data_IF_331925592796
#
_entry.id   IF_331925592796
#
_cell.length_a   1.000
_cell.length_b   1.000
_cell.length_c   1.000
_cell.angle_alpha   90.00
_cell.angle_beta   90.00
_cell.angle_gamma   90.00
#
_symmetry.space_group_name_H-M   'P 1'
#
loop_
_entity.id
_entity.type
_entity.pdbx_description
1 polymer ?
#
# COMPACT_ATOMS: atom_id res chain seq x y z
N UNK A 1 74.06 19.76 -21.02
CA UNK A 1 73.60 18.27 -20.03
C UNK A 1 71.84 18.45 -19.75
N UNK A 2 71.53 17.48 -20.41
CA UNK A 2 69.80 17.63 -20.55
C UNK A 2 69.54 16.14 -19.70
N UNK A 3 69.23 16.42 -18.55
CA UNK A 3 68.29 15.77 -17.64
C UNK A 3 66.71 15.14 -17.93
N UNK A 4 66.97 14.05 -18.83
CA UNK A 4 65.24 13.42 -19.16
C UNK A 4 64.68 12.90 -17.75
N UNK A 5 63.46 13.31 -17.45
CA UNK A 5 62.75 12.65 -16.35
C UNK A 5 62.72 11.30 -16.67
N UNK A 6 63.22 10.05 -16.13
CA UNK A 6 62.02 8.73 -16.56
C UNK A 6 60.90 7.92 -15.67
N UNK A 7 60.12 8.66 -16.46
CA UNK A 7 58.51 8.33 -15.69
C UNK A 7 58.18 6.82 -16.27
N UNK A 8 58.83 6.19 -15.22
CA UNK A 8 58.69 4.96 -14.67
C UNK A 8 57.00 4.25 -14.44
N UNK A 9 56.35 4.16 -15.87
CA UNK A 9 54.82 3.67 -16.26
C UNK A 9 54.76 2.99 -15.52
N UNK A 10 53.87 2.57 -13.84
CA UNK A 10 54.11 1.67 -13.39
C UNK A 10 52.40 0.64 -14.25
N UNK A 11 52.77 -0.72 -14.90
CA UNK A 11 51.47 -1.03 -15.63
C UNK A 11 50.63 -1.88 -14.36
N UNK A 12 51.23 -1.90 -13.26
CA UNK A 12 50.11 -2.04 -12.62
C UNK A 12 49.19 -1.45 -12.30
N UNK A 13 49.23 -0.33 -11.86
CA UNK A 13 48.72 1.21 -11.75
C UNK A 13 47.67 1.28 -12.99
N UNK A 14 47.91 1.74 -13.80
CA UNK A 14 46.81 1.28 -15.26
C UNK A 14 45.82 0.02 -14.98
N UNK A 15 46.54 -1.40 -15.16
CA UNK A 15 45.15 -1.62 -14.94
C UNK A 15 44.25 -1.76 -13.65
N UNK A 16 44.82 -1.55 -12.46
CA UNK A 16 44.22 -1.16 -11.59
C UNK A 16 43.20 -0.28 -11.54
N UNK A 17 43.29 0.51 -11.76
CA UNK A 17 42.54 1.96 -12.23
C UNK A 17 41.22 1.57 -14.06
N UNK A 18 41.93 0.97 -14.85
CA UNK A 18 40.81 -0.07 -15.65
C UNK A 18 40.00 -0.75 -15.15
N UNK A 19 40.37 -1.59 -14.17
CA UNK A 19 39.76 -2.25 -13.58
C UNK A 19 38.49 -1.96 -12.25
N UNK A 20 38.96 -0.87 -12.15
CA UNK A 20 37.85 0.21 -10.73
C UNK A 20 36.95 1.28 -11.90
N UNK A 21 37.61 1.27 -13.15
CA UNK A 21 36.80 2.05 -14.12
C UNK A 21 35.69 1.36 -14.41
N UNK A 22 36.12 -0.21 -14.62
CA UNK A 22 35.24 -1.09 -15.49
C UNK A 22 34.00 -1.64 -14.69
N UNK A 23 34.65 -1.71 -12.55
CA UNK A 23 33.34 -1.82 -11.70
C UNK A 23 32.34 -0.56 -11.40
N UNK A 24 32.99 0.73 -11.23
CA UNK A 24 32.11 2.27 -11.58
C UNK A 24 31.10 1.47 -12.96
N UNK A 25 31.18 1.47 -14.02
CA UNK A 25 30.74 1.07 -15.26
C UNK A 25 29.62 0.46 -14.95
N UNK A 26 30.27 -0.81 -14.35
CA UNK A 26 28.95 -2.02 -14.28
C UNK A 26 27.99 -1.58 -13.11
N UNK A 27 28.03 -0.57 -11.77
CA UNK A 27 27.26 -0.23 -10.94
C UNK A 27 26.88 1.10 -10.94
N UNK A 28 26.87 1.63 -12.60
CA UNK A 28 26.29 2.24 -13.08
C UNK A 28 25.17 1.99 -13.86
N UNK A 29 25.08 0.52 -14.24
CA UNK A 29 24.29 0.30 -15.25
C UNK A 29 22.96 -0.47 -14.33
N UNK A 30 23.04 -0.81 -12.86
CA UNK A 30 22.26 -1.05 -12.14
C UNK A 30 20.73 -0.93 -12.20
N UNK A 31 21.13 0.47 -11.97
CA UNK A 31 19.60 1.59 -11.94
C UNK A 31 18.67 0.72 -12.93
N UNK A 32 19.14 0.32 -13.97
CA UNK A 32 18.22 0.43 -15.47
C UNK A 32 17.38 -0.94 -15.67
N UNK A 33 17.44 -1.63 -14.79
CA UNK A 33 16.79 -3.11 -14.31
C UNK A 33 15.57 -3.44 -13.53
N UNK A 34 15.38 -2.08 -12.95
CA UNK A 34 14.31 -1.65 -12.42
C UNK A 34 13.02 -1.53 -12.51
N UNK A 35 12.16 -1.90 -13.72
CA UNK A 35 10.78 -1.67 -14.33
C UNK A 35 10.41 -0.43 -13.57
N UNK A 36 10.26 0.67 -14.21
CA UNK A 36 9.11 1.44 -13.73
C UNK A 36 8.11 1.16 -13.92
N UNK A 37 7.16 0.92 -12.40
CA UNK A 37 5.78 0.52 -11.84
C UNK A 37 5.21 1.86 -11.86
N UNK A 38 3.95 2.42 -12.23
CA UNK A 38 3.07 3.18 -11.52
C UNK A 38 2.12 2.59 -10.52
N UNK A 39 2.47 2.99 -9.50
CA UNK A 39 1.63 3.21 -8.45
C UNK A 39 0.06 2.98 -8.48
N UNK A 40 -0.58 1.63 -7.98
CA UNK A 40 -1.70 0.81 -8.20
C UNK A 40 -2.37 2.04 -7.85
N UNK A 41 -3.79 2.29 -8.31
CA UNK A 41 -4.55 3.22 -7.25
C UNK A 41 -5.81 2.41 -6.56
N UNK A 42 -5.91 2.62 -5.39
CA UNK A 42 -7.14 2.03 -4.90
C UNK A 42 -8.09 2.79 -4.09
N UNK A 43 -9.43 2.31 -4.41
CA UNK A 43 -10.82 3.32 -3.65
C UNK A 43 -11.26 1.92 -3.04
N UNK A 44 -11.81 2.65 -2.02
CA UNK A 44 -12.73 2.22 -1.16
C UNK A 44 -14.21 2.07 -1.83
N UNK A 45 -14.61 0.87 -2.48
CA UNK A 45 -16.11 0.69 -2.85
C UNK A 45 -17.21 0.68 -2.01
N UNK A 46 -16.81 0.16 -0.88
CA UNK A 46 -17.85 -0.10 -0.46
C UNK A 46 -17.90 -1.14 0.92
N UNK A 47 -18.90 -1.31 1.79
CA UNK A 47 -18.82 -1.71 2.92
C UNK A 47 -19.97 -2.65 3.37
N UNK A 48 -20.06 -3.53 3.53
CA UNK A 48 -20.49 -4.74 3.70
C UNK A 48 -20.84 -5.40 5.05
N UNK A 49 -21.73 -5.14 5.83
CA UNK A 49 -21.81 -5.95 7.17
C UNK A 49 -21.18 -7.18 7.46
N UNK A 50 -20.98 -7.85 8.25
CA UNK A 50 -20.74 -9.42 8.15
C UNK A 50 -21.10 -10.03 9.53
N UNK A 51 -21.39 -11.37 9.87
CA UNK A 51 -22.14 -11.63 11.06
C UNK A 51 -21.27 -11.28 12.04
N UNK A 52 -21.63 -10.87 13.38
CA UNK A 52 -20.69 -10.50 14.01
C UNK A 52 -20.77 -11.10 15.46
N UNK A 53 -19.44 -12.17 16.28
CA UNK A 53 -19.25 -12.62 16.94
C UNK A 53 -19.13 -12.03 18.36
N UNK A 54 -20.00 -11.84 19.62
CA UNK A 54 -19.15 -11.38 20.64
C UNK A 54 -19.46 -9.87 20.57
N UNK A 55 -18.70 -9.50 21.32
CA UNK A 55 -18.53 -7.85 21.42
C UNK A 55 -17.91 -7.05 20.21
N UNK A 56 -17.77 -7.61 18.76
CA UNK A 56 -16.99 -7.54 17.57
C UNK A 56 -18.44 -6.97 16.78
N UNK A 57 -17.81 -6.13 15.61
CA UNK A 57 -18.87 -5.53 15.16
C UNK A 57 -17.78 -5.98 13.38
N UNK A 58 -18.32 -6.80 12.38
CA UNK A 58 -16.96 -7.18 11.52
C UNK A 58 -18.42 -6.89 10.67
N UNK A 59 -16.96 -6.28 9.10
CA UNK A 59 -17.51 -5.53 8.05
C UNK A 59 -16.90 -6.31 7.14
N UNK A 60 -17.17 -6.27 6.07
CA UNK A 60 -16.14 -6.54 4.43
C UNK A 60 -15.99 -5.08 4.15
N UNK A 61 -14.50 -4.37 3.98
CA UNK A 61 -14.01 -3.16 3.21
C UNK A 61 -13.92 -3.94 1.65
N UNK A 62 -14.76 -2.91 0.67
CA UNK A 62 -14.36 -3.51 -0.86
C UNK A 62 -13.70 -2.38 -1.30
N UNK A 63 -12.25 -3.25 -1.71
CA UNK A 63 -11.66 -2.22 -2.15
C UNK A 63 -11.44 -2.71 -3.38
N UNK A 64 -11.30 -1.32 -4.43
CA UNK A 64 -11.01 -1.19 -6.09
C UNK A 64 -9.51 -1.26 -5.91
N UNK A 65 -9.01 -2.19 -6.88
CA UNK A 65 -7.53 -1.94 -6.93
C UNK A 65 -7.39 -2.13 -8.90
N UNK A 66 -6.98 -1.16 -9.21
CA UNK A 66 -6.38 -0.73 -10.39
C UNK A 66 -5.32 -0.96 -10.66
N UNK A 67 -4.88 -1.89 -11.88
CA UNK A 67 -3.44 -1.82 -12.75
C UNK A 67 -3.44 -0.97 -13.60
N UNK A 68 -2.41 0.01 -13.42
CA UNK A 68 -1.73 1.00 -14.67
C UNK A 68 -0.93 0.09 -15.19
N UNK A 69 -0.61 -0.85 -15.00
CA UNK A 69 1.05 -1.29 -15.82
C UNK A 69 0.92 -2.30 -16.26
N UNK A 70 1.64 -2.10 -17.25
CA UNK A 70 1.39 -3.17 -18.76
C UNK A 70 1.68 -4.96 -18.25
N UNK A 71 1.74 -4.98 -16.90
CA UNK A 71 2.34 -6.41 -16.27
C UNK A 71 1.77 -6.77 -15.53
N UNK A 72 1.12 -8.20 -14.87
CA UNK A 72 -0.12 -8.67 -13.98
C UNK A 72 0.56 -8.21 -12.95
N UNK A 73 0.02 -7.99 -11.66
CA UNK A 73 0.06 -7.97 -10.35
C UNK A 73 -0.91 -9.05 -9.52
N UNK A 74 0.34 -9.66 -8.79
CA UNK A 74 -0.01 -10.77 -7.96
C UNK A 74 0.33 -10.45 -6.54
N UNK A 75 -0.84 -10.99 -6.04
CA UNK A 75 -1.16 -10.74 -4.64
C UNK A 75 -1.54 -12.74 -3.53
N UNK A 76 -0.73 -12.45 -2.46
CA UNK A 76 -1.19 -13.36 -1.79
C UNK A 76 -1.62 -13.21 0.09
N UNK A 77 -2.02 -12.30 -0.19
CA UNK A 77 -2.28 -11.61 0.99
C UNK A 77 -2.60 -9.66 0.89
N UNK A 78 -3.34 -9.41 1.96
CA UNK A 78 -3.91 -8.33 1.99
C UNK A 78 -4.30 -7.55 3.45
N UNK A 79 -3.38 -6.81 3.64
CA UNK A 79 -3.38 -6.12 5.39
C UNK A 79 -4.23 -4.78 5.41
N UNK A 80 -5.22 -4.41 6.08
CA UNK A 80 -5.58 -3.26 5.65
C UNK A 80 -5.80 -2.43 7.51
N UNK A 81 -5.34 -1.35 7.59
CA UNK A 81 -5.77 -0.19 8.97
C UNK A 81 -7.01 0.93 8.34
N UNK A 82 -7.93 1.35 8.92
CA UNK A 82 -8.56 2.05 8.53
C UNK A 82 -8.88 3.21 9.76
N UNK A 83 -8.51 4.37 9.63
CA UNK A 83 -8.46 5.14 11.01
C UNK A 83 -9.68 6.05 9.95
N UNK A 84 -10.49 6.76 11.19
CA UNK A 84 -11.66 7.84 10.89
C UNK A 84 -11.73 8.66 12.04
N UNK A 85 -11.96 10.37 11.41
CA UNK A 85 -11.09 10.94 12.69
C UNK A 85 -10.23 11.18 13.20
N UNK A 86 -8.99 10.78 12.45
CA UNK A 86 -7.87 10.80 13.19
C UNK A 86 -7.82 9.47 13.93
N UNK A 87 -8.42 9.12 14.48
CA UNK A 87 -8.91 7.46 15.41
C UNK A 87 -8.50 6.84 14.66
N UNK A 88 -8.02 5.29 14.87
CA UNK A 88 -7.89 4.35 14.47
C UNK A 88 -9.26 3.46 14.54
N UNK A 89 -9.68 2.88 14.05
CA UNK A 89 -11.38 2.37 14.22
C UNK A 89 -11.29 1.13 13.42
N UNK A 90 -10.64 0.19 12.29
CA UNK A 90 -10.91 -1.32 12.04
C UNK A 90 -8.98 -1.54 11.70
N UNK A 91 -8.95 -2.62 11.58
CA UNK A 91 -7.78 -3.16 11.35
C UNK A 91 -8.09 -4.77 10.43
N UNK A 92 -7.97 -5.24 9.33
CA UNK A 92 -8.19 -6.50 8.87
C UNK A 92 -6.84 -7.25 8.35
N UNK A 93 -6.94 -8.42 8.07
CA UNK A 93 -6.16 -9.05 7.13
C UNK A 93 -6.49 -10.24 6.24
N UNK A 94 -6.14 -10.36 4.93
CA UNK A 94 -6.86 -11.40 4.78
C UNK A 94 -5.32 -12.42 3.77
N UNK A 95 -5.48 -13.48 4.03
CA UNK A 95 -4.46 -14.35 3.05
C UNK A 95 -5.30 -14.62 1.39
N UNK A 96 -6.10 -14.49 0.86
CA UNK A 96 -7.03 -14.15 -0.18
C UNK A 96 -5.70 -14.17 -1.17
N UNK A 97 -5.86 -14.28 -1.96
CA UNK A 97 -4.71 -14.79 -3.13
C UNK A 97 -5.85 -13.96 -4.34
N UNK A 98 -5.05 -13.58 -5.34
CA UNK A 98 -5.85 -13.38 -6.46
C UNK A 98 -4.58 -12.42 -7.68
N UNK A 99 -5.06 -11.85 -8.67
CA UNK A 99 -4.30 -11.77 -9.99
C UNK A 99 -4.94 -10.18 -10.24
N UNK A 100 -4.64 -9.59 -10.82
CA UNK A 100 -4.99 -8.10 -11.46
C UNK A 100 -4.68 -7.71 -12.56
N UNK A 101 -4.96 -8.21 -13.60
CA UNK A 101 -4.77 -8.05 -15.19
C UNK A 101 -3.86 -6.67 -15.21
N UNK A 102 -2.89 -6.67 -16.45
CA UNK A 102 -2.78 -5.52 -16.75
C UNK A 102 -3.80 -4.53 -17.40
N UNK A 103 -3.57 -3.11 -16.85
CA UNK A 103 -4.68 -1.98 -17.28
C UNK A 103 -6.11 -2.93 -17.15
N UNK A 104 -6.05 -2.89 -15.64
CA UNK A 104 -7.41 -3.99 -15.50
C UNK A 104 -7.64 -3.71 -13.66
N UNK A 105 -8.78 -3.70 -13.27
CA UNK A 105 -9.12 -3.10 -11.86
C UNK A 105 -9.88 -4.71 -11.74
N UNK A 106 -9.78 -5.25 -10.25
CA UNK A 106 -10.40 -5.93 -9.58
C UNK A 106 -10.61 -5.53 -7.91
N UNK A 107 -12.08 -5.75 -7.63
CA UNK A 107 -12.32 -5.46 -6.62
C UNK A 107 -12.19 -6.60 -5.50
N UNK A 108 -11.71 -6.36 -4.47
CA UNK A 108 -10.97 -7.46 -3.36
C UNK A 108 -11.84 -6.96 -2.32
N UNK A 109 -12.50 -7.92 -1.43
CA UNK A 109 -12.95 -7.56 -0.10
C UNK A 109 -12.13 -8.03 1.07
N UNK A 110 -12.18 -7.34 1.96
CA UNK A 110 -10.78 -7.62 3.12
C UNK A 110 -12.16 -7.50 4.65
N UNK A 111 -12.15 -8.22 5.23
CA UNK A 111 -12.50 -8.68 6.63
C UNK A 111 -12.09 -7.62 7.80
N UNK A 112 -12.60 -6.46 7.84
CA UNK A 112 -12.06 -5.92 8.95
C UNK A 112 -13.18 -6.41 10.36
N UNK A 113 -12.54 -5.64 11.75
CA UNK A 113 -13.15 -6.29 13.03
C UNK A 113 -13.15 -4.79 13.99
N UNK A 114 -14.54 -4.02 14.18
CA UNK A 114 -14.33 -3.13 15.05
C UNK A 114 -14.72 -3.82 16.56
N UNK A 115 -13.38 -3.42 17.35
CA UNK A 115 -13.70 -4.02 19.13
C UNK A 115 -14.79 -2.62 19.73
N UNK A 116 -15.74 -2.97 20.23
CA UNK A 116 -16.65 -2.40 20.96
C UNK A 116 -15.76 -1.03 21.70
N UNK A 117 -14.71 -1.65 22.26
CA UNK A 117 -13.99 -0.23 22.85
C UNK A 117 -13.61 0.95 22.31
N UNK A 118 -12.83 0.64 20.73
CA UNK A 118 -12.90 1.53 19.32
C UNK A 118 -14.07 2.52 19.43
N UNK A 119 -15.02 1.54 19.62
CA UNK A 119 -16.37 2.18 19.05
C UNK A 119 -16.85 3.37 20.04
N UNK A 120 -16.53 2.83 21.87
CA UNK A 120 -16.84 3.50 23.04
C UNK A 120 -15.84 4.75 22.95
N UNK A 121 -14.57 4.51 22.65
CA UNK A 121 -12.98 5.70 22.88
C UNK A 121 -13.92 6.59 22.31
N UNK A 122 -14.15 6.37 21.05
CA UNK A 122 -14.49 7.45 19.58
C UNK A 122 -15.81 8.09 20.14
N UNK A 123 -16.61 7.58 20.76
CA UNK A 123 -18.06 8.22 21.08
C UNK A 123 -17.95 9.21 22.53
N UNK A 124 -16.67 9.07 23.13
CA UNK A 124 -16.30 9.26 24.72
C UNK A 124 -15.47 10.72 24.08
N UNK A 125 -14.69 10.86 22.96
CA UNK A 125 -14.17 12.02 22.16
C UNK A 125 -14.77 12.47 21.24
N UNK A 126 -15.94 12.52 21.14
CA UNK A 126 -17.06 13.07 19.89
C UNK A 126 -17.80 14.23 20.64
N UNK A 127 -17.44 15.46 20.70
CA UNK A 127 -18.56 16.61 21.02
C UNK A 127 -19.76 16.41 20.67
N UNK A 128 -21.22 16.27 21.56
CA UNK A 128 -22.25 15.88 20.78
C UNK A 128 -22.74 16.51 19.58
N UNK A 129 -22.02 17.16 18.37
CA UNK A 129 -22.56 18.12 17.36
C UNK A 129 -21.61 18.00 16.50
N UNK A 130 -21.28 16.64 15.72
CA UNK A 130 -20.58 16.14 15.13
C UNK A 130 -21.18 14.87 14.60
N UNK A 131 -22.49 15.83 13.49
CA UNK A 131 -23.25 15.23 12.44
C UNK A 131 -22.10 13.76 11.49
N UNK A 132 -22.32 12.28 11.46
CA UNK A 132 -21.97 11.27 11.33
C UNK A 132 -21.92 11.80 9.59
N UNK A 133 -22.38 12.38 8.84
CA UNK A 133 -21.97 12.91 8.03
C UNK A 133 -20.94 13.50 7.28
N UNK A 134 -20.10 12.56 6.42
CA UNK A 134 -18.28 13.65 5.87
C UNK A 134 -17.58 12.75 6.44
N UNK A 135 -17.33 12.03 7.48
CA UNK A 135 -16.59 12.04 8.51
C UNK A 135 -15.14 11.78 7.20
N UNK A 136 -13.71 11.83 7.68
CA UNK A 136 -12.70 11.83 7.26
C UNK A 136 -12.34 10.40 7.09
N UNK A 137 -12.07 10.09 6.57
CA UNK A 137 -10.81 8.64 6.49
C UNK A 137 -9.64 8.62 6.14
N UNK A 138 -8.96 7.75 6.41
CA UNK A 138 -7.97 7.27 6.11
C UNK A 138 -7.65 5.73 6.32
N UNK A 139 -7.37 5.35 4.61
CA UNK A 139 -7.32 3.62 4.60
C UNK A 139 -5.61 3.34 4.28
N UNK A 140 -5.56 3.00 5.42
CA UNK A 140 -3.90 2.24 5.02
C UNK A 140 -3.65 0.90 4.82
N UNK A 141 -3.19 0.30 3.34
CA UNK A 141 -3.20 -0.67 3.04
C UNK A 141 -1.98 -1.61 2.98
N UNK A 142 -1.56 -2.77 2.67
CA UNK A 142 -0.61 -3.76 2.05
C UNK A 142 -1.19 -4.60 1.34
N UNK A 143 -0.66 -4.56 -0.18
CA UNK A 143 -0.56 -6.20 -0.83
C UNK A 143 0.47 -6.67 -0.53
N UNK A 144 0.48 -7.35 -0.05
CA UNK A 144 1.77 -8.86 -0.24
C UNK A 144 1.83 -9.77 -1.17
N UNK A 145 2.75 -10.14 -2.01
CA UNK A 145 2.69 -11.03 -3.08
C UNK A 145 3.86 -10.76 -4.43
N UNK A 146 4.25 -11.71 -4.91
CA UNK A 146 4.64 -12.17 -6.16
C UNK A 146 6.22 -11.69 -6.10
N UNK A 147 7.09 -11.87 -7.35
CA UNK A 147 8.36 -11.65 -7.67
C UNK A 147 8.97 -10.27 -7.14
N UNK A 148 7.85 -9.03 -6.86
CA UNK A 148 8.02 -7.98 -6.65
C UNK A 148 7.78 -7.54 -5.47
N UNK A 149 7.49 -8.07 -4.39
CA UNK A 149 7.84 -7.87 -2.79
C UNK A 149 6.22 -7.28 -2.43
N UNK A 150 6.00 -6.40 -1.77
CA UNK A 150 5.27 -5.84 -1.06
C UNK A 150 4.16 -4.34 -1.42
N UNK A 151 3.24 -3.94 -2.15
CA UNK A 151 3.03 -2.91 -2.54
C UNK A 151 1.96 -2.45 -1.15
N UNK A 152 2.73 -0.81 -0.67
CA UNK A 152 1.82 -0.31 0.10
C UNK A 152 1.20 1.05 -0.72
N UNK A 153 -0.50 1.22 -0.01
CA UNK A 153 -1.30 2.50 -0.43
C UNK A 153 -1.99 3.09 0.54
N UNK A 154 -2.00 3.94 0.09
CA UNK A 154 -2.97 4.87 1.17
C UNK A 154 -4.08 5.88 0.42
N UNK A 155 -5.70 5.47 0.55
CA UNK A 155 -6.73 6.07 0.32
C UNK A 155 -6.90 6.90 1.28
N UNK A 156 -7.99 8.27 1.26
CA UNK A 156 -8.29 9.07 1.85
C UNK A 156 -9.67 9.94 1.17
N UNK A 157 -10.21 10.16 2.15
CA UNK A 157 -11.68 10.28 1.86
C UNK A 157 -12.84 10.84 2.82
N UNK A 158 -13.69 11.11 2.70
CA UNK A 158 -15.16 11.17 3.80
C UNK A 158 -16.35 10.12 3.05
N UNK A 159 -16.26 9.37 4.44
CA UNK A 159 -17.26 8.08 4.84
C UNK A 159 -19.14 9.59 4.87
N UNK A 160 -19.67 8.65 3.93
CA UNK A 160 -21.45 9.42 4.02
C UNK A 160 -21.62 8.15 4.26
N UNK A 161 -22.06 7.72 5.97
CA UNK A 161 -22.63 6.25 6.14
C UNK A 161 -23.76 6.96 5.44
N UNK A 162 -24.57 5.85 5.29
CA UNK A 162 -26.56 5.56 4.66
C UNK A 162 -27.05 5.84 5.94
N UNK A 163 -28.15 6.59 6.00
CA UNK A 163 -29.13 6.72 6.96
C UNK A 163 -29.72 5.62 7.04
N UNK A 164 -29.86 5.27 8.18
CA UNK A 164 -30.70 4.13 9.14
C UNK A 164 -31.86 4.30 8.27
N UNK A 165 -32.52 3.46 7.07
CA UNK A 165 -33.85 3.80 6.94
C UNK A 165 -34.60 2.74 7.93
N UNK A 166 -35.25 3.72 9.10
CA UNK A 166 -36.34 3.13 9.77
C UNK A 166 -36.80 1.56 9.45
N UNK A 167 -36.48 0.31 9.64
CA UNK A 167 -37.27 -0.43 9.35
C UNK A 167 -38.67 -0.24 9.83
N UNK A 168 -39.80 0.58 8.90
CA UNK A 168 -41.38 0.95 9.38
C UNK A 168 -41.65 -1.14 9.54
N UNK A 169 -42.10 -1.24 10.99
CA UNK A 169 -42.47 -3.03 11.46
C UNK A 169 -44.02 -2.96 11.40
#
# INVERSE_FOLDING_TARGET
MTVQPFFVERPFMRRFQAVMLSLLLLSLSACALFPNRDPVNINVVGLEPLPSQDLEVRFAIKIRVQNPNETTIDYNGIALDLEVNGHSLASGVSDQSGSIPRFSETIVSVPVSISAFSVLRQTLGLSQTQTLDNLPYVLRGKLAGGLFGTMRFVDSGKLSLPKATAATW
#
